data_IF_324267064666
#
_entry.id   IF_324267064666
#
_cell.length_a   1.000
_cell.length_b   1.000
_cell.length_c   1.000
_cell.angle_alpha   90.00
_cell.angle_beta   90.00
_cell.angle_gamma   90.00
#
_symmetry.space_group_name_H-M   'P 1'
#
loop_
_entity.id
_entity.type
_entity.pdbx_description
1 polymer ?
#
# COMPACT_ATOMS: atom_id res chain seq x y z
N UNK A 1 11.88 8.74 -100.65
CA UNK A 1 12.05 7.08 -101.16
C UNK A 1 11.21 6.66 -100.01
N UNK A 2 10.28 5.85 -99.83
CA UNK A 2 9.11 4.84 -99.04
C UNK A 2 10.14 3.23 -98.59
N UNK A 3 10.54 3.30 -97.25
CA UNK A 3 10.75 1.45 -97.19
C UNK A 3 10.01 0.88 -95.93
N UNK A 4 8.67 0.03 -95.59
CA UNK A 4 8.32 -0.22 -94.78
C UNK A 4 8.38 -0.94 -93.95
N UNK A 5 8.86 -1.33 -92.41
CA UNK A 5 8.35 -2.49 -91.56
C UNK A 5 9.02 -4.15 -91.53
N UNK A 6 9.49 -4.93 -90.34
CA UNK A 6 8.49 -4.81 -89.48
C UNK A 6 8.86 -5.13 -88.26
N UNK A 7 7.84 -5.22 -87.26
CA UNK A 7 7.88 -5.50 -85.31
C UNK A 7 9.33 -6.02 -84.80
N UNK A 8 9.43 -5.92 -83.58
CA UNK A 8 9.86 -6.76 -82.62
C UNK A 8 9.15 -5.78 -81.62
N UNK A 9 8.34 -7.19 -81.02
CA UNK A 9 7.93 -7.32 -79.43
C UNK A 9 9.46 -7.61 -78.69
N UNK A 10 9.23 -6.86 -77.51
CA UNK A 10 9.51 -7.27 -75.98
C UNK A 10 9.74 -6.60 -75.01
N UNK A 11 9.29 -6.15 -73.69
CA UNK A 11 9.95 -6.12 -72.42
C UNK A 11 9.78 -4.64 -71.97
N UNK A 12 8.80 -4.36 -70.78
CA UNK A 12 8.93 -3.47 -69.98
C UNK A 12 9.43 -3.94 -69.02
N UNK A 13 10.83 -2.58 -69.02
CA UNK A 13 11.91 -3.10 -67.65
C UNK A 13 10.89 -1.90 -66.08
N UNK A 14 9.77 -2.81 -65.49
CA UNK A 14 9.38 -1.75 -64.45
C UNK A 14 10.54 -1.76 -63.22
N UNK A 15 11.44 -1.00 -63.35
CA UNK A 15 12.37 -0.44 -62.54
C UNK A 15 11.60 -0.44 -60.72
N UNK A 16 11.34 -1.77 -60.68
CA UNK A 16 10.83 -2.05 -59.21
C UNK A 16 12.30 -1.52 -58.19
N UNK A 17 12.18 0.35 -57.67
CA UNK A 17 12.73 0.32 -56.19
C UNK A 17 12.21 -0.57 -55.16
N UNK A 18 13.01 -1.78 -54.74
CA UNK A 18 12.85 -2.16 -53.82
C UNK A 18 13.13 -1.29 -52.61
N UNK A 19 12.68 -1.22 -52.08
CA UNK A 19 12.90 0.04 -50.71
C UNK A 19 12.94 -1.71 -49.86
N UNK A 20 13.79 -2.05 -49.61
CA UNK A 20 14.13 -2.97 -48.48
C UNK A 20 14.21 -1.95 -47.26
N UNK A 21 13.03 -2.45 -46.63
CA UNK A 21 12.87 -2.06 -45.15
C UNK A 21 13.68 -3.02 -44.70
N UNK A 22 15.40 -2.61 -43.73
CA UNK A 22 15.65 -3.33 -43.41
C UNK A 22 14.64 -3.35 -41.76
N UNK A 23 14.39 -4.49 -41.34
CA UNK A 23 14.13 -4.62 -40.51
C UNK A 23 15.25 -4.36 -38.91
N UNK A 24 15.75 -3.13 -38.98
CA UNK A 24 16.40 -3.23 -37.78
C UNK A 24 16.23 -3.78 -36.52
N UNK A 25 16.84 -5.09 -36.03
CA UNK A 25 17.01 -5.66 -35.00
C UNK A 25 17.25 -4.52 -34.36
N UNK A 26 16.49 -4.04 -33.07
CA UNK A 26 16.28 -3.04 -31.97
C UNK A 26 17.59 -3.58 -31.41
N UNK A 27 18.53 -2.76 -30.81
CA UNK A 27 19.66 -3.00 -29.85
C UNK A 27 19.38 -3.26 -28.99
N UNK A 28 19.93 -3.84 -28.24
CA UNK A 28 19.50 -4.17 -26.60
C UNK A 28 19.23 -3.19 -25.35
N UNK A 29 19.99 -1.76 -25.95
CA UNK A 29 19.84 -0.30 -24.91
C UNK A 29 18.88 0.60 -25.76
N UNK A 30 18.47 0.16 -26.67
CA UNK A 30 17.05 0.40 -27.50
C UNK A 30 16.21 -0.32 -26.72
N UNK A 31 16.08 -1.93 -25.66
CA UNK A 31 15.20 -2.47 -25.78
C UNK A 31 15.03 -2.14 -24.30
N UNK A 32 16.33 -1.74 -23.29
CA UNK A 32 16.67 -1.32 -21.82
C UNK A 32 15.69 0.04 -21.61
N UNK A 33 16.04 1.11 -22.85
CA UNK A 33 15.14 1.91 -22.51
C UNK A 33 13.80 1.94 -22.65
N UNK A 34 13.20 1.19 -23.49
CA UNK A 34 11.99 0.75 -23.78
C UNK A 34 11.50 0.63 -22.33
N UNK A 35 11.94 -0.68 -21.99
CA UNK A 35 11.63 -1.12 -20.46
C UNK A 35 11.54 -0.21 -19.47
N UNK A 36 12.88 0.91 -18.95
CA UNK A 36 12.19 2.18 -18.12
C UNK A 36 11.39 3.12 -18.59
N UNK A 37 11.41 3.08 -19.83
CA UNK A 37 9.77 4.42 -19.59
C UNK A 37 8.65 3.17 -19.70
N UNK A 38 8.37 2.38 -19.72
CA UNK A 38 7.29 0.87 -19.49
C UNK A 38 6.99 1.27 -18.02
N UNK A 39 8.11 0.78 -17.22
CA UNK A 39 8.08 0.76 -15.44
C UNK A 39 7.44 2.33 -15.25
N UNK A 40 8.72 2.84 -15.67
CA UNK A 40 7.52 4.56 -14.99
C UNK A 40 6.49 5.55 -15.40
N UNK A 41 5.79 4.71 -16.54
CA UNK A 41 4.37 4.77 -17.23
C UNK A 41 3.72 4.16 -16.13
N UNK A 42 4.08 2.74 -15.46
CA UNK A 42 3.38 1.30 -14.82
C UNK A 42 3.00 2.14 -13.70
N UNK A 43 4.12 2.98 -12.72
CA UNK A 43 4.81 3.24 -11.75
C UNK A 43 3.69 4.55 -11.69
N UNK A 44 3.69 5.15 -12.40
CA UNK A 44 2.66 6.55 -12.52
C UNK A 44 1.15 6.30 -12.55
N UNK A 45 0.64 5.05 -13.05
CA UNK A 45 -0.60 4.47 -13.11
C UNK A 45 -0.92 4.14 -11.63
N UNK A 46 0.19 3.19 -11.15
CA UNK A 46 0.21 2.22 -9.68
C UNK A 46 -0.48 3.39 -8.51
N UNK A 47 0.63 4.48 -8.74
CA UNK A 47 0.51 5.87 -8.11
C UNK A 47 -0.90 6.02 -7.89
N UNK A 48 -1.22 6.71 -9.18
CA UNK A 48 -2.55 7.09 -9.17
C UNK A 48 -3.67 6.37 -8.87
N UNK A 49 -3.77 5.12 -8.53
CA UNK A 49 -4.34 3.99 -8.19
C UNK A 49 -4.51 4.33 -7.11
N UNK A 50 -3.54 4.01 -6.34
CA UNK A 50 -3.30 3.91 -4.69
C UNK A 50 -3.32 5.25 -3.63
N UNK A 51 -3.50 6.62 -5.20
CA UNK A 51 -4.15 7.87 -4.19
C UNK A 51 -5.78 7.89 -4.11
N UNK A 52 -5.69 8.69 -2.67
CA UNK A 52 -7.49 8.82 -2.82
C UNK A 52 -7.39 9.89 -3.52
N UNK A 53 -9.11 10.38 -3.76
CA UNK A 53 -9.41 11.53 -4.83
C UNK A 53 -8.79 12.46 -4.71
N UNK A 54 -9.09 13.56 -5.66
CA UNK A 54 -8.87 14.99 -5.30
C UNK A 54 -10.20 15.48 -4.20
N UNK A 55 -11.61 15.13 -4.74
CA UNK A 55 -12.38 15.50 -3.90
C UNK A 55 -12.25 15.29 -2.25
N UNK A 56 -11.42 13.96 -1.83
CA UNK A 56 -11.19 13.76 -0.79
C UNK A 56 -10.11 14.78 0.14
N UNK A 57 -9.14 14.81 -0.59
CA UNK A 57 -8.58 15.90 -0.23
C UNK A 57 -9.04 17.14 0.05
N UNK A 58 -9.91 17.88 -0.75
CA UNK A 58 -10.54 18.86 -0.21
C UNK A 58 -11.43 18.73 0.83
N UNK A 59 -12.42 17.72 0.94
CA UNK A 59 -13.43 17.60 1.69
C UNK A 59 -12.41 17.84 3.28
N UNK A 60 -10.83 17.10 3.26
CA UNK A 60 -10.19 16.91 4.76
C UNK A 60 -9.10 18.06 4.46
N UNK A 61 -9.22 19.36 3.69
CA UNK A 61 -8.06 20.04 3.32
C UNK A 61 -7.59 20.63 4.52
N UNK A 62 -8.56 21.19 5.66
CA UNK A 62 -8.02 21.83 6.66
C UNK A 62 -7.39 21.12 8.43
N UNK A 63 -8.09 19.94 8.10
CA UNK A 63 -7.71 18.94 8.81
C UNK A 63 -5.72 18.28 8.37
N UNK A 64 -5.61 18.16 7.03
CA UNK A 64 -4.55 17.80 6.32
C UNK A 64 -3.40 19.06 6.33
N UNK A 65 -4.12 19.98 7.02
CA UNK A 65 -2.85 20.67 7.17
C UNK A 65 -1.89 20.52 8.26
N UNK A 66 -2.71 19.83 9.40
CA UNK A 66 -1.58 19.91 10.55
C UNK A 66 -0.77 19.03 10.36
N UNK A 67 0.57 18.44 11.69
CA UNK A 67 1.65 17.96 11.33
C UNK A 67 0.91 16.26 11.24
N UNK A 68 1.91 15.82 11.00
CA UNK A 68 1.85 14.08 11.24
C UNK A 68 0.62 13.69 10.49
N UNK A 69 -0.54 14.67 10.04
CA UNK A 69 -1.69 13.41 8.99
C UNK A 69 -1.09 13.48 8.04
N UNK A 70 -2.44 12.69 7.38
CA UNK A 70 -2.31 12.06 6.00
C UNK A 70 -4.07 11.80 5.77
N UNK A 71 -3.54 10.72 4.27
CA UNK A 71 -4.86 10.45 3.51
C UNK A 71 -4.65 9.29 3.07
N UNK A 72 -4.88 7.92 2.80
CA UNK A 72 -4.28 7.02 2.00
C UNK A 72 -5.56 6.00 2.06
N UNK A 73 -5.52 5.42 1.06
CA UNK A 73 -6.36 4.61 0.34
C UNK A 73 -5.69 3.10 0.98
N UNK A 74 -6.35 2.02 1.36
CA UNK A 74 -5.77 0.51 1.36
C UNK A 74 -6.82 -0.40 0.55
N UNK A 75 -6.06 -1.53 -0.07
CA UNK A 75 -6.78 -2.07 -1.29
C UNK A 75 -7.11 -3.40 -0.59
N UNK A 76 -8.15 -4.24 -0.66
CA UNK A 76 -8.50 -4.89 -0.45
C UNK A 76 -7.32 -6.67 -0.45
N UNK A 77 -6.84 -7.09 0.23
CA UNK A 77 -5.22 -8.04 -0.20
C UNK A 77 -5.82 -9.23 -0.74
N UNK A 78 -6.87 -9.95 -1.08
CA UNK A 78 -7.70 -11.06 -1.66
C UNK A 78 -7.73 -10.84 -3.02
N UNK A 79 -8.19 -9.10 -3.09
CA UNK A 79 -8.03 -8.98 -4.64
C UNK A 79 -7.07 -8.64 -5.46
N UNK A 80 -5.65 -7.90 -4.74
CA UNK A 80 -4.82 -7.04 -5.40
C UNK A 80 -3.35 -7.63 -4.55
N UNK A 81 -3.55 -8.24 -3.88
CA UNK A 81 -2.19 -9.02 -3.45
C UNK A 81 -2.08 -10.45 -3.94
N UNK A 82 -2.96 -10.76 -5.12
CA UNK A 82 -2.62 -11.91 -5.88
C UNK A 82 -0.90 -12.65 -5.91
N UNK A 83 -1.03 -13.77 -5.15
CA UNK A 83 0.65 -14.29 -5.25
C UNK A 83 0.55 -15.95 -5.51
N UNK A 84 1.40 -16.04 -6.55
CA UNK A 84 2.08 -17.25 -7.46
C UNK A 84 1.06 -18.05 -7.88
N UNK A 85 -0.25 -18.58 -7.67
CA UNK A 85 -0.80 -19.57 -8.07
C UNK A 85 -1.40 -19.22 -9.72
N UNK A 86 -2.24 -17.52 -9.90
CA UNK A 86 -2.89 -16.82 -10.89
C UNK A 86 -1.99 -16.60 -12.19
N UNK A 87 -0.45 -16.52 -11.59
CA UNK A 87 0.54 -15.50 -12.51
C UNK A 87 0.49 -14.08 -12.52
N UNK A 88 -0.79 -13.39 -12.24
CA UNK A 88 -1.27 -12.13 -12.57
C UNK A 88 -1.26 -11.09 -10.87
N UNK A 89 0.05 -10.61 -11.00
CA UNK A 89 0.09 -9.55 -10.07
C UNK A 89 -0.95 -8.39 -10.66
N UNK A 90 -1.77 -7.57 -10.14
CA UNK A 90 -2.71 -6.83 -10.37
C UNK A 90 -1.66 -5.01 -10.08
N UNK A 91 -0.76 -5.24 -9.29
CA UNK A 91 0.07 -4.21 -9.26
C UNK A 91 1.46 -5.06 -8.74
N UNK A 92 2.71 -4.18 -9.08
CA UNK A 92 4.03 -4.09 -8.88
C UNK A 92 4.43 -4.11 -7.57
N UNK A 93 3.77 -2.91 -6.95
CA UNK A 93 3.95 -3.22 -5.12
C UNK A 93 3.50 -4.22 -4.43
N UNK A 94 4.88 -4.62 -3.63
CA UNK A 94 4.78 -5.69 -2.58
C UNK A 94 3.43 -5.60 -1.64
N UNK A 95 2.94 -6.47 -1.73
CA UNK A 95 1.37 -6.50 -0.97
C UNK A 95 0.25 -6.29 -1.60
N UNK A 96 0.36 -5.52 -2.68
CA UNK A 96 -1.02 -5.17 -3.95
C UNK A 96 -1.11 -3.90 -3.21
N UNK A 97 -0.58 -2.53 -2.81
CA UNK A 97 -1.55 -1.87 -1.80
C UNK A 97 -2.09 -1.86 -0.61
N UNK A 98 -2.38 -3.68 -0.46
CA UNK A 98 -2.96 -3.74 1.06
C UNK A 98 -2.96 -3.15 1.89
N UNK A 99 -1.47 -2.88 2.46
CA UNK A 99 -0.59 -2.44 3.53
C UNK A 99 -0.47 -0.68 3.22
N UNK A 100 -0.24 -0.41 4.02
CA UNK A 100 0.78 1.27 5.07
C UNK A 100 1.19 0.98 5.80
N UNK A 101 2.63 2.12 5.66
CA UNK A 101 3.37 2.50 6.46
C UNK A 101 2.96 4.14 6.96
N UNK A 102 2.61 4.16 8.11
CA UNK A 102 2.62 5.92 8.35
C UNK A 102 3.81 6.51 8.87
N UNK A 103 4.87 6.01 9.18
CA UNK A 103 5.99 6.71 9.21
C UNK A 103 6.77 6.94 7.95
N UNK A 104 7.04 5.88 6.72
CA UNK A 104 7.29 5.88 5.73
C UNK A 104 6.35 6.24 4.60
N UNK A 105 5.14 6.55 4.77
CA UNK A 105 4.03 7.23 3.80
C UNK A 105 3.93 5.84 2.32
N UNK A 106 4.35 4.91 2.48
CA UNK A 106 3.94 3.84 1.26
C UNK A 106 2.99 2.30 1.78
N UNK A 107 2.69 2.15 0.36
CA UNK A 107 1.92 0.56 0.24
C UNK A 107 2.79 -0.58 0.24
N UNK A 108 4.66 -0.32 0.57
CA UNK A 108 5.38 -1.76 0.09
C UNK A 108 5.62 -2.29 1.07
N UNK A 109 4.71 -3.71 1.11
CA UNK A 109 4.81 -4.47 2.13
C UNK A 109 6.54 -4.83 2.92
N UNK A 110 6.35 -4.94 4.24
CA UNK A 110 8.01 -5.59 4.73
C UNK A 110 8.95 -4.09 5.08
N UNK A 111 8.72 -2.44 4.89
CA UNK A 111 9.35 -1.96 4.78
C UNK A 111 8.25 -0.85 6.05
N UNK A 112 8.52 -1.43 6.91
CA UNK A 112 7.64 -1.02 8.50
C UNK A 112 6.25 -0.57 8.28
N UNK A 113 5.32 -1.98 7.30
CA UNK A 113 3.95 -1.68 7.66
C UNK A 113 3.36 -2.00 9.28
N UNK A 114 2.19 -0.46 9.85
CA UNK A 114 1.53 -0.93 10.49
C UNK A 114 0.27 -1.77 10.38
N UNK A 115 -0.67 -1.59 8.99
CA UNK A 115 -1.66 -1.89 8.98
C UNK A 115 -2.09 -2.25 7.68
N UNK A 116 -2.72 -3.33 7.82
CA UNK A 116 -2.79 -4.35 6.59
C UNK A 116 -4.78 -4.41 6.27
N UNK A 117 -5.36 -4.48 5.07
CA UNK A 117 -6.46 -4.33 5.27
C UNK A 117 -6.76 -5.76 4.34
N UNK A 118 -7.62 -6.90 5.40
CA UNK A 118 -8.30 -8.16 4.18
C UNK A 118 -9.14 -8.93 4.75
N UNK A 119 -9.74 -9.61 3.86
CA UNK A 119 -10.87 -9.83 3.92
C UNK A 119 -12.27 -8.97 4.99
N UNK A 120 -12.12 -7.82 5.04
CA UNK A 120 -12.75 -6.35 5.49
C UNK A 120 -12.54 -6.65 6.81
N UNK A 121 -11.14 -6.86 7.22
CA UNK A 121 -10.32 -6.84 8.57
C UNK A 121 -9.70 -5.97 8.52
N UNK A 122 -9.40 -4.80 9.70
CA UNK A 122 -7.70 -4.34 9.51
C UNK A 122 -7.07 -5.58 10.03
N UNK A 123 -5.38 -5.77 10.21
CA UNK A 123 -4.76 -6.41 10.80
C UNK A 123 -3.43 -5.72 10.64
N UNK A 124 -2.53 -5.94 12.40
CA UNK A 124 -1.71 -4.43 12.60
C UNK A 124 -0.42 -5.70 13.48
N UNK A 125 -0.66 -6.71 12.92
CA UNK A 125 0.35 -8.05 13.29
C UNK A 125 0.89 -8.66 12.36
N UNK A 126 2.33 -8.50 12.16
CA UNK A 126 3.24 -9.35 10.76
C UNK A 126 4.64 -10.28 11.25
N UNK A 127 5.08 -10.20 10.45
CA UNK A 127 5.94 -11.90 10.63
C UNK A 127 6.96 -11.40 11.30
N UNK A 128 7.20 -12.42 12.23
CA UNK A 128 8.50 -12.26 13.16
C UNK A 128 8.28 -12.29 14.53
N UNK A 129 8.62 -11.39 15.35
CA UNK A 129 8.30 -10.60 16.80
C UNK A 129 7.21 -9.27 16.51
N UNK A 130 7.02 -8.60 15.75
CA UNK A 130 6.70 -7.66 15.22
C UNK A 130 5.27 -8.13 15.61
N UNK A 131 4.60 -7.41 16.33
CA UNK A 131 2.98 -7.09 16.86
C UNK A 131 2.39 -5.91 17.06
N UNK A 132 0.92 -5.99 17.29
CA UNK A 132 0.30 -4.49 17.10
C UNK A 132 -0.99 -5.13 18.20
N UNK A 133 -1.61 -3.63 18.52
CA UNK A 133 -2.86 -3.23 18.88
C UNK A 133 -3.79 -2.93 18.25
N UNK A 134 -5.31 -2.68 18.09
CA UNK A 134 -5.87 -2.24 17.36
C UNK A 134 -6.86 -2.19 18.11
N UNK A 135 -8.17 -0.99 18.68
CA UNK A 135 -9.24 -0.69 18.69
C UNK A 135 -10.13 -0.22 18.20
N UNK A 136 -11.62 -0.36 18.20
CA UNK A 136 -12.49 0.74 17.40
C UNK A 136 -13.24 1.76 18.62
N UNK A 137 -12.91 2.98 18.05
CA UNK A 137 -12.66 3.98 19.11
C UNK A 137 -14.91 4.30 18.79
N UNK A 138 -15.12 3.96 17.84
CA UNK A 138 -16.87 4.29 17.58
C UNK A 138 -16.53 5.62 16.38
N UNK A 139 -18.18 5.94 16.58
CA UNK A 139 -18.13 7.15 15.68
C UNK A 139 -17.88 8.48 16.31
N UNK A 140 -16.68 8.30 16.38
CA UNK A 140 -16.30 9.81 17.28
C UNK A 140 -15.16 10.36 15.74
N UNK A 141 -15.30 11.72 15.63
CA UNK A 141 -14.56 12.42 15.10
C UNK A 141 -12.90 12.27 14.73
N UNK A 142 -11.76 12.20 13.57
CA UNK A 142 -10.74 11.93 14.30
C UNK A 142 -9.79 13.15 14.77
N UNK A 143 -10.26 14.50 14.75
CA UNK A 143 -9.83 15.55 15.54
C UNK A 143 -10.03 15.44 16.93
N UNK A 144 -11.11 14.72 17.53
CA UNK A 144 -11.58 14.79 19.01
C UNK A 144 -10.91 13.35 19.48
N UNK A 145 -10.30 12.83 18.63
CA UNK A 145 -9.29 12.14 19.40
C UNK A 145 -7.86 12.19 19.94
N UNK A 146 -7.69 11.75 21.38
CA UNK A 146 -6.93 13.02 21.89
C UNK A 146 -5.94 12.29 22.73
N UNK A 147 -5.00 12.49 23.72
CA UNK A 147 -4.59 11.74 24.84
C UNK A 147 -5.29 11.51 25.97
N UNK A 148 -6.59 11.89 26.26
CA UNK A 148 -7.28 11.64 27.34
C UNK A 148 -8.40 10.75 27.47
N UNK A 149 -8.32 10.09 26.23
CA UNK A 149 -9.53 9.18 25.61
C UNK A 149 -8.33 8.16 26.19
N UNK A 150 -9.65 7.24 27.30
CA UNK A 150 -9.24 6.06 27.83
C UNK A 150 -8.24 5.01 26.74
N UNK A 151 -8.75 4.43 25.55
CA UNK A 151 -8.42 3.81 24.99
C UNK A 151 -6.88 4.55 24.45
N UNK A 152 -6.25 5.95 23.96
CA UNK A 152 -5.16 6.10 23.89
C UNK A 152 -4.39 6.18 24.88
N UNK A 153 -5.23 6.54 26.16
CA UNK A 153 -3.81 6.18 27.36
C UNK A 153 -3.39 5.17 27.68
N UNK A 154 -4.27 3.59 27.44
CA UNK A 154 -3.49 2.11 27.63
C UNK A 154 -1.80 2.23 26.66
N UNK A 155 -2.83 2.57 24.71
CA UNK A 155 -1.63 2.05 24.27
C UNK A 155 -0.57 3.57 24.06
N UNK A 156 -0.95 4.70 24.36
CA UNK A 156 0.44 5.11 24.92
C UNK A 156 0.94 4.84 25.99
N UNK A 157 0.74 4.32 26.92
CA UNK A 157 1.55 3.91 28.35
C UNK A 157 2.10 2.33 28.15
N UNK A 158 1.96 1.25 26.87
CA UNK A 158 2.38 0.57 26.80
C UNK A 158 3.96 0.18 26.58
N UNK A 159 4.12 -1.20 27.11
CA UNK A 159 5.85 -1.20 27.00
C UNK A 159 5.88 -2.22 25.66
N UNK A 160 6.82 -1.86 25.28
CA UNK A 160 7.40 -2.93 24.15
C UNK A 160 7.78 -4.05 24.68
N UNK A 161 7.31 -5.58 24.77
CA UNK A 161 8.42 -6.28 25.17
C UNK A 161 9.93 -6.56 24.49
N UNK A 162 10.68 -6.99 25.69
CA UNK A 162 11.96 -6.64 25.28
C UNK A 162 12.90 -7.98 24.68
N UNK A 163 11.89 -9.14 25.03
CA UNK A 163 12.43 -10.85 24.42
C UNK A 163 11.74 -10.95 23.50
N UNK A 164 11.74 -11.95 22.59
CA UNK A 164 10.97 -12.44 21.77
C UNK A 164 9.75 -13.66 22.08
N UNK A 165 10.29 -14.32 22.91
CA UNK A 165 9.22 -14.82 23.94
C UNK A 165 8.30 -14.53 24.86
N UNK A 166 8.44 -13.54 24.97
CA UNK A 166 7.60 -11.94 25.31
C UNK A 166 7.00 -11.48 24.62
N UNK A 167 7.56 -10.84 23.02
CA UNK A 167 6.52 -10.42 22.21
C UNK A 167 5.75 -11.53 21.44
N UNK A 168 6.20 -12.81 21.41
CA UNK A 168 5.10 -13.49 20.53
C UNK A 168 4.11 -13.92 21.93
N UNK A 169 3.90 -14.11 23.21
CA UNK A 169 3.08 -14.09 24.46
C UNK A 169 1.92 -12.52 24.39
N UNK A 170 2.43 -11.66 23.40
CA UNK A 170 1.34 -10.47 23.92
C UNK A 170 1.04 -10.48 22.32
N UNK A 171 1.42 -10.87 21.30
CA UNK A 171 1.04 -11.36 19.64
C UNK A 171 -0.72 -11.98 20.10
N UNK A 172 0.04 -13.13 20.87
CA UNK A 172 -0.96 -13.94 21.33
C UNK A 172 -2.27 -13.71 21.75
N UNK A 173 -2.00 -13.00 23.22
CA UNK A 173 -2.48 -12.43 23.66
C UNK A 173 -3.64 -11.16 22.66
N UNK A 174 -3.09 -10.64 22.37
CA UNK A 174 -3.86 -9.55 21.33
C UNK A 174 -4.50 -10.66 20.65
N UNK A 175 -4.15 -11.37 19.84
CA UNK A 175 -4.92 -12.41 18.66
C UNK A 175 -5.80 -12.98 19.49
N UNK A 176 -6.16 -13.03 20.60
CA UNK A 176 -7.52 -13.81 21.34
C UNK A 176 -7.82 -12.83 21.77
N UNK A 177 -7.55 -11.47 22.09
CA UNK A 177 -8.11 -9.95 22.11
C UNK A 177 -8.34 -10.03 24.25
N UNK A 178 -7.76 -8.98 24.10
CA UNK A 178 -7.69 -8.51 25.49
C UNK A 178 -8.74 -7.58 26.10
N UNK A 179 -9.25 -7.57 27.32
CA UNK A 179 -9.72 -6.20 27.68
C UNK A 179 -8.97 -5.16 28.95
N UNK A 180 -9.02 -3.85 28.75
CA UNK A 180 -8.33 -3.36 29.63
C UNK A 180 -9.21 -2.37 29.97
N UNK A 181 -9.58 -1.82 31.00
CA UNK A 181 -9.94 -1.02 31.43
C UNK A 181 -11.55 -0.38 30.58
N UNK A 182 -12.41 -1.72 30.60
CA UNK A 182 -13.19 -1.64 29.73
C UNK A 182 -13.32 -1.77 27.90
N UNK A 183 -12.07 -1.76 27.34
CA UNK A 183 -11.70 -1.96 26.25
C UNK A 183 -11.04 -2.50 25.19
N UNK A 184 -11.87 -3.00 24.53
CA UNK A 184 -11.30 -4.64 23.83
C UNK A 184 -10.10 -4.46 22.95
N UNK A 185 -8.95 -4.64 22.99
CA UNK A 185 -7.58 -4.43 22.67
C UNK A 185 -7.40 -5.77 21.43
N UNK A 186 -7.37 -5.92 19.90
CA UNK A 186 -7.01 -7.39 18.97
C UNK A 186 -6.17 -6.91 18.10
N UNK A 187 -5.36 -7.94 17.40
CA UNK A 187 -4.79 -7.52 15.94
C UNK A 187 -5.46 -7.84 15.40
N UNK A 188 -6.61 -7.97 15.30
CA UNK A 188 -7.85 -7.32 14.23
C UNK A 188 -8.89 -6.88 14.19
N UNK A 189 -9.18 -5.69 13.58
CA UNK A 189 -10.93 -5.14 13.45
C UNK A 189 -11.41 -4.89 12.30
N UNK A 190 -13.03 -5.42 12.57
CA UNK A 190 -13.71 -5.18 11.19
C UNK A 190 -13.44 -3.36 10.92
N UNK A 191 -13.39 -3.47 9.59
CA UNK A 191 -13.16 -2.43 8.89
C UNK A 191 -14.92 -2.23 8.80
N UNK A 192 -14.84 -0.87 9.31
CA UNK A 192 -16.39 -0.38 8.85
C UNK A 192 -16.50 1.29 8.48
N UNK A 193 -17.22 1.46 7.74
CA UNK A 193 -17.26 3.17 7.46
C UNK A 193 -17.84 3.70 8.68
N UNK A 194 -17.57 5.36 8.67
CA UNK A 194 -17.13 6.23 9.83
C UNK A 194 -17.39 6.08 11.13
N UNK A 195 -16.15 4.58 10.92
CA UNK A 195 -15.29 4.58 12.23
C UNK A 195 -14.12 4.85 12.36
N UNK A 196 -13.81 5.14 14.08
CA UNK A 196 -12.41 5.65 14.14
C UNK A 196 -11.85 4.47 14.82
N UNK A 197 -10.54 4.43 14.70
CA UNK A 197 -9.60 3.47 15.30
C UNK A 197 -8.66 3.96 16.27
N UNK A 198 -7.60 3.38 17.24
CA UNK A 198 -6.51 3.57 17.48
C UNK A 198 -5.84 2.14 17.14
N UNK A 199 -4.42 2.64 16.75
CA UNK A 199 -3.83 1.65 16.85
C UNK A 199 -2.31 1.95 17.47
N UNK A 200 -1.46 0.97 18.10
CA UNK A 200 -0.42 0.70 18.16
C UNK A 200 0.63 -0.45 17.43
N UNK A 201 1.35 -0.06 16.48
CA UNK A 201 2.97 -1.07 15.76
C UNK A 201 3.82 -0.98 16.19
N UNK A 202 4.32 -2.21 16.93
CA UNK A 202 5.38 -2.21 16.95
C UNK A 202 6.01 -3.42 16.35
N UNK A 203 7.24 -2.34 15.81
CA UNK A 203 8.04 -3.20 14.55
C UNK A 203 9.68 -2.91 15.03
N UNK A 204 10.22 -4.20 15.50
CA UNK A 204 11.63 -4.49 16.00
C UNK A 204 12.37 -3.91 14.87
N UNK A 205 12.66 -4.16 14.13
CA UNK A 205 13.29 -3.72 12.88
C UNK A 205 12.92 -2.36 12.52
N UNK A 206 12.09 -1.49 12.92
CA UNK A 206 11.66 -0.52 11.72
C UNK A 206 11.21 0.56 12.61
N UNK A 207 10.17 0.69 13.77
CA UNK A 207 9.08 1.51 14.36
C UNK A 207 8.43 1.23 15.48
N UNK A 208 8.32 2.05 16.01
CA UNK A 208 6.85 1.54 17.20
C UNK A 208 6.15 2.91 17.26
N UNK A 209 4.90 3.01 17.03
CA UNK A 209 3.91 4.37 16.25
C UNK A 209 2.71 4.10 17.34
N UNK A 210 1.95 5.12 17.55
CA UNK A 210 0.61 4.83 17.92
C UNK A 210 -0.31 6.43 17.00
N UNK A 211 -1.13 5.60 16.37
CA UNK A 211 -2.04 5.90 15.29
C UNK A 211 -3.57 5.80 15.62
N UNK A 212 -4.14 7.35 15.36
CA UNK A 212 -5.80 6.77 15.07
C UNK A 212 -6.09 7.38 13.70
N UNK A 213 -6.89 6.71 13.37
CA UNK A 213 -7.35 6.57 12.00
C UNK A 213 -9.00 6.68 11.56
N UNK A 214 -9.77 6.62 10.46
CA UNK A 214 -10.97 6.83 10.52
C UNK A 214 -11.28 6.30 9.33
N UNK A 215 -12.14 5.18 8.69
CA UNK A 215 -12.38 5.03 7.47
C UNK A 215 -13.40 6.32 6.76
N UNK A 216 -13.68 6.89 5.92
CA UNK A 216 -14.40 8.12 5.61
C UNK A 216 -14.49 7.99 4.17
N UNK A 217 -14.44 6.96 3.83
CA UNK A 217 -15.06 6.14 2.07
C UNK A 217 -14.66 4.88 1.87
N UNK A 218 -15.39 3.94 1.56
CA UNK A 218 -15.18 2.40 0.93
C UNK A 218 -15.86 2.60 -0.28
N UNK A 219 -14.71 2.00 -1.59
CA UNK A 219 -15.19 2.20 -3.06
C UNK A 219 -15.82 0.61 -3.37
N UNK A 220 -16.35 0.39 -4.35
CA UNK A 220 -17.47 -0.19 -4.67
C UNK A 220 -16.28 -2.01 -5.10
N UNK A 221 -14.95 -1.70 -5.19
CA UNK A 221 -14.11 -2.42 -5.21
C UNK A 221 -13.27 -2.94 -3.71
N UNK A 222 -14.37 -2.48 -2.50
CA UNK A 222 -13.92 -2.80 -1.14
C UNK A 222 -12.53 -2.51 -0.59
N UNK A 223 -12.13 -1.37 -1.36
CA UNK A 223 -10.88 -0.58 -0.91
C UNK A 223 -11.32 0.46 0.16
N UNK A 224 -10.67 0.83 0.79
CA UNK A 224 -11.08 2.28 2.19
C UNK A 224 -10.08 3.18 2.13
N UNK A 225 -10.62 4.22 1.99
CA UNK A 225 -9.84 5.53 1.87
C UNK A 225 -10.00 6.12 4.10
N UNK A 226 -8.67 5.88 4.17
CA UNK A 226 -8.63 6.30 5.67
C UNK A 226 -7.86 7.52 5.62
N UNK A 227 -8.32 8.79 6.81
CA UNK A 227 -8.15 10.05 7.09
C UNK A 227 -7.33 8.82 8.56
N UNK A 228 -5.72 9.55 8.63
CA UNK A 228 -5.01 9.40 9.74
C UNK A 228 -4.33 10.45 10.33
N UNK A 229 -3.50 10.22 11.67
CA UNK A 229 -3.01 11.18 12.55
C UNK A 229 -2.07 10.53 13.38
N UNK A 230 -1.06 10.46 13.33
CA UNK A 230 0.08 10.26 14.07
C UNK A 230 -0.15 10.48 15.35
N UNK A 231 0.00 10.22 16.69
CA UNK A 231 -0.31 10.88 18.24
C UNK A 231 0.71 10.69 18.63
N UNK A 232 2.18 10.00 18.38
CA UNK A 232 2.99 9.16 18.83
C UNK A 232 4.21 8.47 18.00
N UNK A 233 5.01 9.11 18.04
CA UNK A 233 6.41 7.92 17.68
C UNK A 233 7.22 7.39 18.69
N UNK A 234 7.34 6.52 19.32
CA UNK A 234 8.41 6.10 20.40
C UNK A 234 9.83 5.68 19.52
N UNK A 235 10.83 5.30 20.66
CA UNK A 235 12.19 4.90 20.24
C UNK A 235 11.90 3.50 19.39
N UNK A 236 12.91 3.44 18.26
CA UNK A 236 12.61 1.78 17.64
C UNK A 236 12.72 0.89 19.05
N UNK A 237 12.09 -0.03 19.36
CA UNK A 237 11.99 -1.47 20.41
C UNK A 237 13.05 -1.90 19.90
N UNK A 238 13.60 -2.52 20.77
CA UNK A 238 15.18 -3.25 20.90
C UNK A 238 14.51 -4.90 21.30
N UNK A 239 14.92 -6.10 20.60
CA UNK A 239 14.67 -7.44 21.05
C UNK A 239 16.32 -7.51 21.60
N UNK A 240 16.71 -8.20 22.84
CA UNK A 240 17.83 -9.00 22.97
C UNK A 240 17.60 -10.27 22.45
N UNK A 241 18.97 -10.51 22.14
CA UNK A 241 19.29 -11.20 21.45
C UNK A 241 19.32 -12.29 22.72
N UNK A 242 18.96 -13.11 22.36
CA UNK A 242 19.51 -14.75 22.91
C UNK A 242 20.68 -15.30 22.03
N UNK A 243 21.32 -14.95 22.94
CA UNK A 243 22.83 -15.96 22.88
C UNK A 243 22.88 -17.46 22.85
#
# INVERSE_FOLDING_TARGET
MRFTFPATIFVAFFLGLSIIVSAQTESRDQVLNQIEAKRAELAALEKSFLEPSADDYAAYAEFLKQPDTGLTRLLPRETYDDDVKSNKKSLTTRGGGAYYSFTRRTHEYGWGTQIGLEQNEFNVSFAGADYGMITNLGDVPLEAVTSENPAIKFLASYSAAEEEPQARSEYRRFASGETIGGTIYKTRAQARLNRTYALRGIHYSDSDVLVAFRIIRKDDDDSVIILWKLLKKYPKPELARNN
#
